data_IF_177195456320
#
_entry.id   IF_177195456320
#
_cell.length_a   1.000
_cell.length_b   1.000
_cell.length_c   1.000
_cell.angle_alpha   90.00
_cell.angle_beta   90.00
_cell.angle_gamma   90.00
#
_symmetry.space_group_name_H-M   'P 1'
#
loop_
_entity.id
_entity.type
_entity.pdbx_description
1 polymer ?
#
# COMPACT_ATOMS: atom_id res chain seq x y z
N UNK A 1 -10.57 -7.92 -20.83
CA UNK A 1 -11.24 -8.22 -19.97
C UNK A 1 -11.03 -8.77 -18.79
N UNK A 2 -10.31 -8.51 -17.77
CA UNK A 2 -10.43 -9.45 -16.73
C UNK A 2 -11.55 -9.36 -15.96
N UNK A 3 -12.15 -10.54 -15.72
CA UNK A 3 -13.77 -10.74 -14.72
C UNK A 3 -13.16 -11.28 -13.29
N UNK A 4 -13.76 -10.82 -12.67
CA UNK A 4 -13.55 -10.93 -10.85
C UNK A 4 -14.46 -12.24 -10.76
N UNK A 5 -13.89 -13.36 -10.13
CA UNK A 5 -15.05 -14.48 -9.74
C UNK A 5 -15.11 -14.67 -8.48
N UNK A 6 -14.72 -14.44 -7.50
CA UNK A 6 -14.52 -14.37 -5.81
C UNK A 6 -13.60 -13.73 -5.25
N UNK A 7 -13.71 -13.60 -3.78
CA UNK A 7 -12.67 -12.57 -3.01
C UNK A 7 -13.01 -12.95 -1.64
N UNK A 8 -12.26 -12.25 -0.62
CA UNK A 8 -12.89 -12.39 0.68
C UNK A 8 -11.40 -11.47 1.12
N UNK A 9 -11.74 -11.19 2.73
CA UNK A 9 -11.20 -10.16 3.77
C UNK A 9 -10.26 -10.97 4.75
N UNK A 10 -9.18 -10.24 5.10
CA UNK A 10 -7.92 -11.44 5.78
C UNK A 10 -7.49 -12.37 5.42
N UNK A 11 -6.16 -12.82 6.00
CA UNK A 11 -5.79 -13.80 5.82
C UNK A 11 -6.79 -15.39 6.03
N UNK A 12 -5.83 -16.26 4.92
CA UNK A 12 -6.55 -17.47 5.24
C UNK A 12 -8.32 -17.94 4.46
N UNK A 13 -8.70 -17.07 3.36
CA UNK A 13 -9.54 -17.33 3.02
C UNK A 13 -9.97 -18.24 2.31
N UNK A 14 -10.63 -18.48 1.92
CA UNK A 14 -11.52 -19.98 1.30
C UNK A 14 -12.58 -19.66 0.13
N UNK A 15 -12.37 -19.86 -0.73
CA UNK A 15 -13.08 -19.34 -2.01
C UNK A 15 -13.13 -20.48 -3.15
N UNK A 16 -14.38 -20.91 -3.67
CA UNK A 16 -14.44 -21.54 -4.49
C UNK A 16 -14.97 -21.43 -5.41
N UNK A 17 -14.13 -21.62 -6.77
CA UNK A 17 -14.32 -21.34 -8.51
C UNK A 17 -14.06 -22.89 -8.56
N UNK A 18 -14.87 -22.81 -10.48
CA UNK A 18 -14.38 -23.74 -11.76
C UNK A 18 -12.97 -24.15 -11.81
N UNK A 19 -13.01 -25.69 -12.02
CA UNK A 19 -11.54 -25.84 -12.63
C UNK A 19 -11.13 -24.76 -13.90
N UNK A 20 -9.59 -24.18 -13.72
CA UNK A 20 -8.70 -23.39 -14.39
C UNK A 20 -7.85 -22.89 -14.22
N UNK A 21 -7.22 -21.75 -15.00
CA UNK A 21 -6.15 -20.62 -14.49
C UNK A 21 -6.50 -19.58 -14.04
N UNK A 22 -5.97 -19.16 -13.25
CA UNK A 22 -6.51 -17.67 -12.42
C UNK A 22 -5.50 -17.05 -11.60
N UNK A 23 -5.66 -16.18 -12.15
CA UNK A 23 -4.53 -15.01 -11.24
C UNK A 23 -4.72 -14.51 -9.82
N UNK A 24 -4.74 -14.69 -8.64
CA UNK A 24 -4.75 -14.35 -7.11
C UNK A 24 -4.28 -12.56 -7.18
N UNK A 25 -5.03 -11.76 -6.50
CA UNK A 25 -4.86 -11.06 -6.55
C UNK A 25 -4.67 -10.65 -4.54
N UNK A 26 -4.00 -10.08 -4.34
CA UNK A 26 -3.76 -9.70 -3.06
C UNK A 26 -3.62 -8.00 -2.92
N UNK A 27 -4.20 -7.42 -2.04
CA UNK A 27 -4.30 -6.04 -1.78
C UNK A 27 -3.82 -5.46 -0.48
N UNK A 28 -2.96 -4.95 0.21
CA UNK A 28 -3.27 -4.29 1.49
C UNK A 28 -3.02 -3.27 1.48
N UNK A 29 -3.56 -2.06 2.12
CA UNK A 29 -3.47 -0.44 1.45
C UNK A 29 -3.02 -0.34 0.04
N UNK A 30 -1.54 0.41 0.24
CA UNK A 30 -1.22 0.38 -1.72
C UNK A 30 -0.52 -0.61 -1.87
N UNK A 31 -0.28 -1.52 -1.48
CA UNK A 31 0.21 -2.67 -1.52
C UNK A 31 -0.73 -3.83 -2.40
N UNK A 32 -0.23 -4.21 -3.46
CA UNK A 32 -0.71 -5.04 -4.11
C UNK A 32 0.25 -6.59 -5.15
N UNK A 33 0.15 -7.38 -4.76
CA UNK A 33 0.78 -8.93 -5.30
C UNK A 33 -0.42 -9.94 -6.21
N UNK A 34 0.70 -10.38 -6.97
CA UNK A 34 -0.26 -10.93 -8.14
C UNK A 34 0.58 -12.84 -8.16
N UNK A 35 -0.01 -13.62 -8.13
CA UNK A 35 0.26 -15.18 -8.22
C UNK A 35 -0.76 -15.79 -9.42
N UNK A 36 0.02 -16.39 -10.57
CA UNK A 36 -0.59 -17.33 -11.27
C UNK A 36 -1.07 -19.07 -10.31
N UNK A 37 -2.30 -18.89 -10.74
CA UNK A 37 -3.07 -20.27 -9.70
C UNK A 37 -3.72 -21.06 -10.72
N UNK A 38 -3.29 -22.41 -10.77
CA UNK A 38 -4.07 -23.13 -11.60
C UNK A 38 -4.74 -24.48 -10.82
N UNK A 39 -6.46 -24.00 -10.65
CA UNK A 39 -7.33 -25.17 -9.43
C UNK A 39 -7.94 -26.29 -10.51
N UNK A 40 -7.48 -27.45 -10.15
CA UNK A 40 -8.47 -28.50 -10.64
C UNK A 40 -9.58 -29.18 -9.81
N UNK A 41 -10.38 -29.74 -10.33
CA UNK A 41 -11.77 -30.43 -10.22
C UNK A 41 -11.67 -31.33 -9.19
N UNK A 42 -11.92 -31.08 -7.90
CA UNK A 42 -12.22 -31.88 -6.57
C UNK A 42 -11.13 -31.49 -5.82
N UNK A 43 -10.10 -30.69 -5.96
CA UNK A 43 -8.86 -30.34 -5.60
C UNK A 43 -8.76 -29.54 -5.02
N UNK A 44 -8.02 -29.36 -3.49
CA UNK A 44 -7.58 -27.91 -2.85
C UNK A 44 -6.68 -27.46 -3.42
N UNK A 45 -6.44 -26.24 -3.67
CA UNK A 45 -5.22 -25.23 -4.18
C UNK A 45 -5.05 -24.54 -3.53
N UNK A 46 -3.52 -24.96 -2.33
CA UNK A 46 -3.14 -23.12 -1.59
C UNK A 46 -2.23 -22.69 -2.19
N UNK A 47 -2.63 -21.61 -2.06
CA UNK A 47 -1.75 -20.03 -2.81
C UNK A 47 -1.49 -19.42 -1.82
N UNK A 48 -0.02 -18.95 -1.48
CA UNK A 48 0.82 -18.07 -0.67
C UNK A 48 1.13 -16.42 -1.55
N UNK A 49 0.36 -15.32 -1.34
CA UNK A 49 0.95 -14.24 -2.48
C UNK A 49 1.01 -13.83 -0.91
N UNK A 50 2.91 -13.30 -0.97
CA UNK A 50 3.88 -12.13 -0.92
C UNK A 50 3.46 -10.59 -1.38
N UNK A 51 2.54 -10.05 -0.12
CA UNK A 51 2.71 -8.69 -0.62
C UNK A 51 4.18 -7.95 -1.01
N UNK A 52 4.83 -8.67 -0.22
CA UNK A 52 6.25 -7.11 -0.43
C UNK A 52 6.15 -5.75 0.34
N UNK A 53 5.60 -5.99 0.97
CA UNK A 53 4.96 -4.60 1.84
C UNK A 53 5.36 -4.29 3.24
N UNK A 54 5.98 -3.00 3.08
CA UNK A 54 6.23 -2.55 4.55
C UNK A 54 5.44 -1.35 5.29
N UNK A 55 4.86 -0.61 6.23
CA UNK A 55 4.18 0.04 6.78
C UNK A 55 5.00 1.60 7.05
N UNK A 56 4.65 2.49 6.82
CA UNK A 56 4.94 3.65 7.00
C UNK A 56 4.10 4.52 8.05
N UNK A 57 4.44 5.09 8.99
CA UNK A 57 4.23 5.68 10.79
C UNK A 57 4.43 6.87 10.37
N UNK A 58 3.62 7.90 10.56
CA UNK A 58 3.94 9.35 10.23
C UNK A 58 3.84 9.92 11.57
N UNK A 59 3.71 10.98 12.67
CA UNK A 59 3.82 11.84 13.31
C UNK A 59 4.42 13.26 13.00
N UNK A 60 3.39 14.29 12.79
CA UNK A 60 3.14 15.76 12.51
C UNK A 60 2.23 16.33 13.28
N UNK A 61 2.77 16.86 14.84
CA UNK A 61 2.23 17.66 15.39
C UNK A 61 1.71 18.55 15.01
N UNK A 62 0.61 19.25 15.12
CA UNK A 62 -0.19 20.59 14.90
C UNK A 62 -0.53 20.37 12.96
N UNK A 63 -0.03 19.61 12.22
CA UNK A 63 0.10 19.03 11.22
C UNK A 63 -2.10 19.10 10.92
N UNK A 64 -2.39 19.76 9.74
CA UNK A 64 -3.76 19.78 9.11
C UNK A 64 -3.98 18.77 8.25
N UNK A 65 -3.12 18.52 7.39
CA UNK A 65 -3.21 17.49 6.53
C UNK A 65 -1.55 16.94 6.23
N UNK A 66 -1.38 15.47 6.14
CA UNK A 66 -0.10 14.40 5.80
C UNK A 66 -0.74 13.58 4.23
N UNK A 67 0.19 14.55 3.20
CA UNK A 67 -0.05 13.42 2.21
C UNK A 67 1.15 12.42 2.01
N UNK A 68 1.11 11.37 1.68
CA UNK A 68 2.63 10.42 1.10
C UNK A 68 2.48 10.26 -0.72
N UNK A 69 3.70 10.75 -0.84
CA UNK A 69 3.55 10.42 -2.39
C UNK A 69 5.00 10.06 -3.19
N UNK A 70 5.09 9.44 -3.56
CA UNK A 70 6.63 8.90 -4.91
C UNK A 70 7.50 10.15 -4.97
N UNK A 71 8.46 9.84 -4.70
CA UNK A 71 9.33 11.06 -5.24
C UNK A 71 9.45 11.24 -6.35
N UNK A 72 9.91 12.47 -7.20
CA UNK A 72 9.45 12.16 -8.90
C UNK A 72 10.91 11.75 -9.33
N UNK A 73 10.59 10.93 -10.19
CA UNK A 73 11.28 10.72 -11.41
C UNK A 73 11.89 11.44 -12.17
N UNK A 74 12.92 11.22 -12.96
CA UNK A 74 13.76 12.08 -13.95
C UNK A 74 12.72 12.88 -14.88
N UNK A 75 11.59 12.07 -15.38
CA UNK A 75 10.46 12.46 -16.11
C UNK A 75 9.58 14.22 -15.30
N UNK A 76 10.04 13.84 -13.83
CA UNK A 76 8.77 15.00 -13.31
C UNK A 76 7.82 13.90 -12.73
N UNK A 77 7.57 13.27 -12.76
CA UNK A 77 6.36 12.45 -12.14
C UNK A 77 6.24 11.88 -10.83
N UNK A 78 5.06 12.55 -10.19
CA UNK A 78 4.80 12.01 -8.50
C UNK A 78 3.55 11.62 -8.46
N UNK A 79 3.37 10.55 -7.78
CA UNK A 79 2.02 9.84 -7.79
C UNK A 79 2.04 10.05 -6.21
N UNK A 80 0.52 10.60 -5.70
CA UNK A 80 -0.02 10.76 -4.59
C UNK A 80 -0.63 9.38 -4.67
N UNK A 81 0.22 8.44 -2.89
CA UNK A 81 -0.41 7.33 -2.61
C UNK A 81 -1.01 7.48 -1.88
N UNK A 82 -1.53 8.52 -0.66
CA UNK A 82 -2.44 8.24 0.13
C UNK A 82 -2.16 9.72 0.90
N UNK A 83 -3.69 9.77 1.59
CA UNK A 83 -3.49 11.35 2.64
C UNK A 83 -4.32 11.29 3.73
N UNK A 84 -3.78 11.74 4.48
CA UNK A 84 -4.96 11.84 5.92
C UNK A 84 -5.03 13.37 6.48
N UNK A 85 -6.09 13.49 7.01
CA UNK A 85 -6.17 14.85 7.54
C UNK A 85 -6.17 14.31 9.41
N UNK A 86 -5.42 15.37 9.77
CA UNK A 86 -4.92 15.32 11.10
C UNK A 86 -3.48 15.20 11.26
N UNK A 87 -2.80 15.09 12.81
CA UNK A 87 -1.87 15.17 12.96
C UNK A 87 -0.93 13.22 12.84
N UNK A 88 -1.43 12.25 12.50
CA UNK A 88 -0.92 11.21 12.10
C UNK A 88 -1.20 10.95 11.15
N UNK A 89 -0.97 9.67 10.81
CA UNK A 89 -1.40 9.26 9.34
C UNK A 89 -0.09 7.19 9.00
N UNK A 90 -1.02 6.65 8.73
CA UNK A 90 -0.11 5.19 8.35
C UNK A 90 -0.76 4.60 7.29
N UNK A 91 0.22 4.12 7.04
CA UNK A 91 0.27 3.56 5.35
C UNK A 91 0.54 1.92 4.88
N UNK A 92 0.16 1.32 4.59
CA UNK A 92 0.69 0.17 3.67
C UNK A 92 1.60 0.47 2.42
N UNK A 93 2.58 0.47 2.13
CA UNK A 93 3.29 0.52 1.03
C UNK A 93 4.08 -0.55 0.57
N UNK A 94 4.21 -0.37 -0.80
CA UNK A 94 5.19 -1.28 -1.56
C UNK A 94 6.63 -0.60 -1.30
N UNK A 95 7.86 -1.18 -0.75
CA UNK A 95 8.97 -0.86 -1.19
C UNK A 95 10.08 0.11 -1.59
N UNK A 96 9.76 1.25 -1.31
CA UNK A 96 11.04 2.40 -1.78
C UNK A 96 10.74 3.69 -1.47
N UNK A 97 11.40 4.32 -1.62
CA UNK A 97 11.45 6.04 -1.38
C UNK A 97 9.82 6.58 -1.23
N UNK A 98 9.96 7.49 -0.67
CA UNK A 98 8.56 8.55 -0.68
C UNK A 98 8.62 9.29 0.44
N UNK A 99 7.75 11.23 -0.23
CA UNK A 99 7.84 11.94 0.05
C UNK A 99 6.30 11.93 1.24
N UNK A 100 6.78 12.52 2.51
CA UNK A 100 5.80 13.04 3.14
C UNK A 100 5.76 14.35 3.02
N UNK A 101 3.94 14.85 2.76
CA UNK A 101 4.13 16.63 2.69
C UNK A 101 3.21 16.70 3.56
N UNK A 102 3.69 17.61 4.51
CA UNK A 102 2.68 18.16 5.97
C UNK A 102 2.19 19.43 5.45
N UNK A 103 0.83 19.61 5.69
CA UNK A 103 0.22 21.24 5.51
C UNK A 103 -0.03 21.19 6.89
N UNK A 104 0.15 22.04 7.01
CA UNK A 104 -0.27 23.05 8.44
C UNK A 104 -1.03 23.88 8.55
N UNK A 105 -2.61 24.16 9.34
CA UNK A 105 -3.46 25.09 8.98
C UNK A 105 -2.81 26.56 9.06
N UNK A 106 -3.08 27.69 8.09
CA UNK A 106 -2.95 29.00 7.97
C UNK A 106 -1.92 29.35 7.62
N UNK A 107 -0.98 28.39 7.32
CA UNK A 107 0.55 28.09 6.32
C UNK A 107 0.33 27.53 5.25
N UNK A 108 1.03 29.12 4.20
CA UNK A 108 1.35 28.25 2.97
C UNK A 108 2.37 27.15 2.78
N UNK A 109 3.41 27.41 3.19
CA UNK A 109 4.85 26.73 3.24
C UNK A 109 4.04 25.21 3.94
N UNK A 110 4.53 24.41 2.83
CA UNK A 110 4.46 23.06 3.48
C UNK A 110 5.72 22.60 3.84
N UNK A 111 5.52 21.65 4.63
CA UNK A 111 7.11 20.22 4.78
C UNK A 111 7.26 19.71 4.07
N UNK A 112 8.12 19.10 3.73
CA UNK A 112 8.33 17.86 3.03
C UNK A 112 9.60 17.22 3.84
N UNK A 113 9.08 15.90 4.09
CA UNK A 113 10.25 14.65 4.65
C UNK A 113 10.76 13.76 3.72
N UNK A 114 11.50 13.04 3.67
CA UNK A 114 11.77 11.46 3.22
C UNK A 114 11.73 10.66 3.92
N UNK A 115 11.29 9.71 3.33
CA UNK A 115 10.84 8.34 3.80
C UNK A 115 11.73 6.89 3.25
N UNK A 116 12.11 5.78 3.38
CA UNK A 116 12.56 4.65 2.90
C UNK A 116 11.52 3.69 3.02
N UNK A 117 10.36 3.35 3.01
CA UNK A 117 9.70 1.79 3.23
C UNK A 117 10.37 0.77 2.84
N UNK A 118 10.83 -0.72 3.63
CA UNK A 118 11.70 -1.46 3.72
C UNK A 118 10.44 -2.66 3.47
N UNK A 119 9.99 -3.67 2.82
CA UNK A 119 9.55 -4.89 3.41
C UNK A 119 9.48 -5.85 4.26
N UNK A 120 8.20 -6.06 4.75
CA UNK A 120 8.85 -6.81 6.37
C UNK A 120 8.29 -5.68 7.53
N UNK A 121 9.50 -4.66 7.29
CA UNK A 121 8.89 -3.54 8.26
C UNK A 121 8.25 -2.15 8.94
N UNK A 122 8.56 -1.87 10.00
CA UNK A 122 7.72 -0.24 10.16
C UNK A 122 8.61 0.25 10.06
N UNK A 123 8.12 1.58 9.42
CA UNK A 123 9.07 2.69 9.15
C UNK A 123 8.35 4.09 9.94
N UNK A 124 8.71 4.35 11.26
CA UNK A 124 7.88 5.35 11.67
C UNK A 124 9.14 7.06 11.52
N UNK A 125 8.23 7.93 11.10
CA UNK A 125 9.07 9.44 11.51
C UNK A 125 8.12 10.34 11.83
N UNK A 126 8.88 11.53 12.53
CA UNK A 126 8.10 12.86 12.93
C UNK A 126 8.55 13.89 11.79
N UNK A 127 7.23 14.84 11.88
CA UNK A 127 7.65 15.73 10.54
C UNK A 127 7.30 16.63 11.90
N UNK A 128 8.17 17.85 12.16
CA UNK A 128 7.91 18.80 12.66
C UNK A 128 8.11 20.00 11.97
#
# INVERSE_FOLDING_TARGET
DRKNFNGGYGPDNRMFVPEGDYTLVARLGQATAEVPVSVKAGQATEASVILNAGVLAIAAPGAYRIDIRTVKNISGDQKDMSGNYGTEHQETLPPGDYEVVVTYEGRDEKKIAKATVSADKRTEITVE
#
